data_IF_464405467137
#
_entry.id   IF_464405467137
#
_cell.length_a   1.000
_cell.length_b   1.000
_cell.length_c   1.000
_cell.angle_alpha   90.00
_cell.angle_beta   90.00
_cell.angle_gamma   90.00
#
_symmetry.space_group_name_H-M   'P 1'
#
loop_
_entity.id
_entity.type
_entity.pdbx_description
1 polymer ?
#
# COMPACT_ATOMS: atom_id res chain seq x y z
N UNK A 1 -5.33 9.15 20.21
CA UNK A 1 -4.09 10.21 20.01
C UNK A 1 -4.77 10.12 19.01
N UNK A 2 -4.24 11.79 18.35
CA UNK A 2 -4.26 11.94 16.58
C UNK A 2 -3.18 11.85 16.47
N UNK A 3 -3.09 10.79 15.68
CA UNK A 3 -1.48 10.90 15.00
C UNK A 3 -1.19 11.86 14.20
N UNK A 4 -0.50 13.01 14.72
CA UNK A 4 0.12 13.59 13.42
C UNK A 4 1.67 13.34 12.95
N UNK A 5 2.00 13.16 11.74
CA UNK A 5 3.17 12.85 11.14
C UNK A 5 3.56 14.01 10.64
N UNK A 6 4.63 14.62 10.70
CA UNK A 6 5.59 15.45 10.00
C UNK A 6 6.13 14.82 8.73
N UNK A 7 5.73 15.56 7.46
CA UNK A 7 5.80 15.03 6.26
C UNK A 7 6.73 15.69 5.48
N UNK A 8 8.15 15.78 4.84
CA UNK A 8 9.14 15.81 3.77
C UNK A 8 8.58 15.97 2.88
N UNK A 9 7.25 17.10 2.27
CA UNK A 9 6.30 17.02 0.70
C UNK A 9 7.33 17.02 -0.47
N UNK A 10 8.46 17.53 -0.28
CA UNK A 10 10.06 17.53 -1.49
C UNK A 10 10.23 16.22 -1.33
N UNK A 11 10.26 15.07 -0.51
CA UNK A 11 10.77 13.71 -0.83
C UNK A 11 10.01 13.51 -1.07
N UNK A 12 8.48 13.59 -0.64
CA UNK A 12 7.41 12.75 -1.29
C UNK A 12 7.29 12.98 -2.57
N UNK A 13 7.04 13.61 -3.17
CA UNK A 13 7.31 14.26 -4.70
C UNK A 13 8.18 13.69 -5.19
N UNK A 14 9.23 13.40 -5.10
CA UNK A 14 10.06 12.87 -5.71
C UNK A 14 10.10 11.28 -5.39
N UNK A 15 8.85 10.52 -5.37
CA UNK A 15 8.48 9.40 -5.47
C UNK A 15 8.00 9.31 -7.37
N UNK A 16 8.35 8.44 -7.87
CA UNK A 16 8.37 8.13 -9.61
C UNK A 16 6.52 8.03 -9.20
N UNK A 17 5.87 7.57 -8.54
CA UNK A 17 4.56 7.09 -8.63
C UNK A 17 3.60 8.34 -8.44
N UNK A 18 4.29 9.46 -8.10
CA UNK A 18 3.74 10.67 -7.01
C UNK A 18 4.05 11.80 -8.24
N UNK A 19 5.32 11.84 -8.84
CA UNK A 19 6.14 12.91 -9.64
C UNK A 19 5.07 13.80 -10.38
N UNK A 20 4.20 12.81 -11.88
CA UNK A 20 3.65 13.75 -12.39
C UNK A 20 2.55 14.51 -11.46
N UNK A 21 1.81 13.91 -10.63
CA UNK A 21 1.10 14.84 -9.78
C UNK A 21 0.91 15.96 -8.93
N UNK A 22 2.58 16.05 -8.54
CA UNK A 22 2.85 16.70 -7.67
C UNK A 22 3.50 17.95 -9.13
N UNK A 23 3.87 17.76 -9.72
CA UNK A 23 4.14 18.38 -11.17
C UNK A 23 3.33 18.69 -11.87
N UNK A 24 2.20 18.58 -12.02
CA UNK A 24 1.13 18.88 -12.36
C UNK A 24 0.26 19.74 -11.49
N UNK A 25 0.10 19.89 -10.28
CA UNK A 25 -0.18 20.86 -9.21
C UNK A 25 -0.02 20.22 -7.93
N UNK A 26 1.25 20.68 -7.50
CA UNK A 26 1.75 20.51 -6.11
C UNK A 26 0.54 20.69 -5.17
N UNK A 27 0.05 21.98 -4.76
CA UNK A 27 -0.58 22.59 -3.94
C UNK A 27 -2.16 21.48 -3.66
N UNK A 28 -2.45 21.56 -4.75
CA UNK A 28 -3.83 20.55 -4.66
C UNK A 28 -3.62 19.19 -4.62
N UNK A 29 -2.35 18.93 -5.10
CA UNK A 29 -2.55 17.30 -4.87
C UNK A 29 -2.03 17.23 -3.25
N UNK A 30 -0.88 17.54 -2.55
CA UNK A 30 -0.54 17.82 -1.44
C UNK A 30 -1.69 17.92 -0.62
N UNK A 31 -3.07 19.02 -1.21
CA UNK A 31 -4.30 18.85 0.10
C UNK A 31 -4.89 17.43 -0.19
N UNK A 32 -5.00 17.49 -1.02
CA UNK A 32 -5.35 15.82 -1.19
C UNK A 32 -5.04 14.79 -0.46
N UNK A 33 -3.86 14.45 -0.31
CA UNK A 33 -2.70 13.59 0.47
C UNK A 33 -3.55 14.07 1.85
N UNK A 34 -3.18 15.49 2.33
CA UNK A 34 -3.95 15.74 3.68
C UNK A 34 -5.65 15.14 4.21
N UNK A 35 -6.18 15.30 3.18
CA UNK A 35 -7.85 14.89 3.51
C UNK A 35 -7.97 13.67 3.47
N UNK A 36 -6.99 12.86 3.01
CA UNK A 36 -6.90 11.87 2.90
C UNK A 36 -6.38 10.71 4.10
N UNK A 37 -4.84 11.59 5.08
CA UNK A 37 -4.60 11.29 6.13
C UNK A 37 -5.39 11.62 7.47
N UNK A 38 -6.71 12.71 6.70
CA UNK A 38 -6.96 13.29 8.05
C UNK A 38 -8.16 12.25 8.00
N UNK A 39 -9.06 11.64 6.94
CA UNK A 39 -9.70 10.48 6.72
C UNK A 39 -8.90 8.87 7.57
N UNK A 40 -7.87 9.25 7.62
CA UNK A 40 -7.22 7.85 8.19
C UNK A 40 -6.78 8.05 9.72
N UNK A 41 -7.16 9.20 10.28
CA UNK A 41 -6.73 9.40 11.36
C UNK A 41 -7.91 9.44 12.33
N UNK A 42 -9.10 9.43 11.59
CA UNK A 42 -10.60 8.57 12.26
C UNK A 42 -10.82 7.57 12.88
N UNK A 43 -10.06 6.53 11.82
CA UNK A 43 -9.77 5.00 12.38
C UNK A 43 -9.14 4.88 13.69
N UNK A 44 -9.38 3.46 14.25
CA UNK A 44 -8.64 3.06 15.48
C UNK A 44 -7.28 3.09 15.09
N UNK A 45 -6.25 3.21 15.90
CA UNK A 45 -4.71 3.11 15.62
C UNK A 45 -4.54 1.43 15.18
N UNK A 46 -5.13 0.91 15.99
CA UNK A 46 -5.26 -0.84 15.52
C UNK A 46 -5.27 -1.17 13.70
N UNK A 47 -6.27 -0.27 13.14
CA UNK A 47 -6.87 -0.62 12.07
C UNK A 47 -5.30 -0.10 11.20
N UNK A 48 -4.46 1.17 11.52
CA UNK A 48 -3.00 0.88 10.81
C UNK A 48 -2.18 0.08 11.04
N UNK A 49 -2.42 -0.87 12.00
CA UNK A 49 -1.66 -2.55 12.25
C UNK A 49 -2.01 -3.00 10.67
N UNK A 50 -3.36 -2.93 10.47
CA UNK A 50 -4.12 -3.72 9.41
C UNK A 50 -3.97 -3.43 7.98
N UNK A 51 -4.20 -2.18 7.47
CA UNK A 51 -3.56 -1.55 6.99
C UNK A 51 -2.76 -1.64 6.45
N UNK A 52 -1.18 -1.75 7.04
CA UNK A 52 -0.07 -1.82 6.76
C UNK A 52 0.14 -3.20 6.14
N UNK A 53 -0.18 -4.08 7.24
CA UNK A 53 -0.19 -5.63 6.35
C UNK A 53 -0.78 -5.93 5.20
N UNK A 54 -1.88 -5.20 4.98
CA UNK A 54 -2.45 -5.04 3.56
C UNK A 54 -1.67 -4.30 2.42
N UNK A 55 -1.05 -3.48 2.57
CA UNK A 55 -0.54 -2.50 1.72
C UNK A 55 0.65 -3.25 1.56
N UNK A 56 1.21 -4.30 2.92
CA UNK A 56 2.54 -4.72 2.12
C UNK A 56 2.26 -6.24 1.29
N UNK A 57 1.16 -6.82 1.16
CA UNK A 57 1.03 -7.57 0.30
C UNK A 57 0.38 -7.31 -0.72
N UNK A 58 -0.28 -6.40 -1.05
CA UNK A 58 -0.87 -5.51 -2.19
C UNK A 58 0.15 -4.93 -3.13
N UNK A 59 1.55 -4.54 -2.43
CA UNK A 59 2.56 -3.75 -3.12
C UNK A 59 3.73 -4.87 -3.66
N UNK A 60 3.79 -5.68 -2.73
CA UNK A 60 4.78 -6.99 -3.55
C UNK A 60 3.80 -7.68 -4.52
N UNK A 61 2.52 -8.01 -4.45
CA UNK A 61 1.89 -8.64 -5.69
C UNK A 61 1.88 -7.75 -6.52
N UNK A 62 1.37 -6.43 -6.23
CA UNK A 62 1.27 -5.83 -7.43
C UNK A 62 2.78 -5.58 -8.80
N UNK A 63 3.55 -5.51 -8.27
CA UNK A 63 5.03 -5.88 -8.44
C UNK A 63 5.53 -7.09 -9.36
N UNK A 64 5.06 -7.87 -8.51
CA UNK A 64 5.38 -9.15 -9.21
C UNK A 64 4.17 -9.55 -10.32
N UNK A 65 2.93 -8.98 -10.51
CA UNK A 65 2.14 -9.19 -11.54
C UNK A 65 2.88 -8.23 -12.68
N UNK A 66 3.03 -7.06 -12.06
CA UNK A 66 3.41 -6.11 -13.26
C UNK A 66 5.08 -6.81 -14.00
N UNK A 67 5.62 -7.21 -13.04
CA UNK A 67 7.44 -7.95 -13.82
C UNK A 67 6.69 -9.48 -14.74
N UNK A 68 5.53 -10.44 -14.49
CA UNK A 68 5.26 -10.74 -15.46
C UNK A 68 4.32 -10.75 -16.51
N UNK A 69 3.79 -9.53 -16.08
CA UNK A 69 2.90 -8.97 -17.69
C UNK A 69 3.75 -8.69 -18.79
N UNK A 70 5.32 -7.84 -17.95
CA UNK A 70 5.86 -7.10 -19.13
C UNK A 70 7.63 -8.38 -19.69
N UNK A 71 7.02 -9.97 -19.03
CA UNK A 71 8.28 -10.40 -19.31
C UNK A 71 9.13 -10.45 -18.83
N UNK A 72 9.31 -10.18 -17.58
CA UNK A 72 10.99 -9.46 -16.83
C UNK A 72 11.59 -10.90 -16.99
N UNK A 73 12.98 -10.54 -17.33
CA UNK A 73 13.70 -11.78 -16.42
C UNK A 73 13.61 -12.46 -15.39
N UNK A 74 13.33 -12.02 -14.24
CA UNK A 74 13.09 -12.37 -12.96
C UNK A 74 11.45 -12.75 -12.61
N UNK A 75 10.38 -13.00 -13.63
CA UNK A 75 8.77 -12.90 -13.49
C UNK A 75 9.01 -14.56 -12.97
N UNK A 76 7.74 -14.52 -12.05
CA UNK A 76 7.43 -16.22 -11.46
C UNK A 76 7.04 -16.74 -12.82
N UNK A 77 6.89 -18.09 -12.27
CA UNK A 77 6.14 -19.01 -13.52
C UNK A 77 4.80 -19.08 -13.48
N UNK A 78 3.97 -18.74 -14.85
CA UNK A 78 2.68 -18.68 -14.49
C UNK A 78 2.03 -19.12 -13.47
N UNK A 79 2.26 -20.58 -12.83
CA UNK A 79 1.51 -21.24 -11.83
C UNK A 79 1.58 -20.12 -10.77
N UNK A 80 2.57 -19.56 -9.98
CA UNK A 80 3.42 -19.03 -9.25
C UNK A 80 2.64 -17.87 -9.19
N UNK A 81 2.49 -17.19 -9.97
CA UNK A 81 1.64 -15.88 -10.45
C UNK A 81 0.25 -16.09 -10.28
N UNK A 82 0.18 -17.07 -10.66
CA UNK A 82 -1.28 -17.17 -10.22
C UNK A 82 -1.75 -17.62 -9.16
N UNK A 83 -1.04 -18.11 -8.16
CA UNK A 83 -0.91 -18.42 -6.27
C UNK A 83 -1.15 -17.25 -6.30
N UNK A 84 0.22 -16.33 -6.11
CA UNK A 84 -0.16 -15.15 -6.00
C UNK A 84 -0.88 -14.21 -5.80
N UNK A 85 -1.55 -14.03 -6.85
CA UNK A 85 -2.64 -13.26 -7.11
C UNK A 85 -4.14 -13.90 -6.83
N UNK A 86 -4.17 -15.12 -6.44
CA UNK A 86 -5.36 -15.71 -6.27
C UNK A 86 -5.46 -15.59 -4.13
N UNK A 87 -4.24 -15.65 -3.79
CA UNK A 87 -4.25 -15.25 -2.04
C UNK A 87 -4.24 -13.89 -2.36
N UNK A 88 -3.94 -13.02 -2.81
CA UNK A 88 -4.19 -11.37 -2.39
C UNK A 88 -5.64 -11.22 -3.14
N UNK A 89 -6.36 -11.48 -4.20
CA UNK A 89 -7.30 -11.16 -4.48
C UNK A 89 -8.72 -11.94 -3.45
N UNK A 90 -8.00 -13.03 -3.26
CA UNK A 90 -9.23 -13.90 -2.23
C UNK A 90 -9.24 -12.91 -0.74
N UNK A 91 -7.74 -11.95 -0.68
CA UNK A 91 -8.16 -11.07 0.60
C UNK A 91 -8.73 -10.02 0.48
N UNK A 92 -8.72 -9.32 -1.18
CA UNK A 92 -9.64 -8.14 -1.55
C UNK A 92 -11.20 -7.90 -1.44
N UNK A 93 -11.19 -9.46 -1.68
CA UNK A 93 -12.81 -9.42 -2.02
C UNK A 93 -13.54 -10.06 -0.66
N UNK A 94 -12.70 -10.23 0.40
CA UNK A 94 -13.66 -10.65 1.76
C UNK A 94 -13.15 -9.81 2.92
N UNK A 95 -12.14 -8.87 2.36
CA UNK A 95 -11.49 -7.46 3.36
C UNK A 95 -10.90 -8.63 4.57
N UNK A 96 -10.88 -9.90 4.53
CA UNK A 96 -10.10 -10.32 5.37
C UNK A 96 -8.90 -10.90 5.33
N UNK A 97 -7.91 -10.59 5.96
CA UNK A 97 -6.39 -11.45 5.51
C UNK A 97 -5.98 -12.88 6.46
N UNK A 98 -5.36 -13.38 6.20
CA UNK A 98 -5.17 -14.47 6.85
C UNK A 98 -3.52 -14.81 6.87
N UNK A 99 -2.63 -15.21 7.46
CA UNK A 99 -1.13 -15.33 7.94
C UNK A 99 -0.91 -16.06 8.71
N UNK A 100 -0.21 -17.37 8.18
CA UNK A 100 0.28 -18.49 8.49
C UNK A 100 0.78 -18.60 10.12
N UNK A 101 1.63 -17.44 10.63
CA UNK A 101 2.33 -17.18 11.59
C UNK A 101 1.09 -16.45 12.73
N UNK A 102 0.37 -15.87 12.09
CA UNK A 102 -0.69 -15.05 13.42
C UNK A 102 -2.19 -15.59 12.91
N UNK A 103 -2.55 -15.97 12.14
CA UNK A 103 -4.18 -16.58 11.75
C UNK A 103 -4.97 -15.38 10.97
N UNK A 104 -5.59 -15.32 11.39
CA UNK A 104 -6.81 -14.20 10.78
C UNK A 104 -6.74 -12.98 11.25
N UNK A 105 -6.14 -11.73 10.44
CA UNK A 105 -6.89 -10.38 10.66
C UNK A 105 -8.03 -9.85 10.22
N UNK A 106 -9.54 -9.76 10.95
CA UNK A 106 -10.08 -9.71 10.43
C UNK A 106 -10.44 -7.93 10.42
N UNK A 107 -11.00 -7.38 9.31
CA UNK A 107 -11.70 -5.96 9.57
C UNK A 107 -13.09 -5.96 10.12
N UNK A 108 -13.04 -4.41 11.19
CA UNK A 108 -14.36 -4.05 11.77
C UNK A 108 -15.42 -3.54 10.26
N UNK A 109 -16.67 -3.57 10.47
CA UNK A 109 -17.51 -3.17 9.42
C UNK A 109 -16.62 -1.58 8.49
N UNK A 110 -16.69 -0.38 9.68
CA UNK A 110 -15.90 0.48 9.08
C UNK A 110 -14.56 0.93 8.40
N UNK A 111 -13.58 -0.03 8.58
CA UNK A 111 -12.54 -0.23 8.28
C UNK A 111 -12.52 -1.12 6.85
N UNK A 112 -13.57 -2.37 6.57
CA UNK A 112 -14.01 -2.97 5.08
C UNK A 112 -14.48 -1.97 4.58
N UNK A 113 -15.77 -1.04 4.92
CA UNK A 113 -16.17 0.27 3.93
C UNK A 113 -15.09 1.09 3.53
N UNK A 114 -13.99 1.59 4.29
CA UNK A 114 -13.03 2.04 3.71
C UNK A 114 -12.05 1.54 3.09
N UNK A 115 -11.53 0.00 2.88
CA UNK A 115 -11.02 -0.72 1.81
C UNK A 115 -11.76 -0.87 1.02
N UNK A 116 -13.02 -1.27 0.58
CA UNK A 116 -14.04 -1.28 0.00
C UNK A 116 -14.03 -0.06 -1.27
N UNK A 117 -14.20 1.39 -0.68
CA UNK A 117 -14.00 2.49 -0.98
C UNK A 117 -12.47 2.74 -2.06
N UNK A 118 -11.69 2.45 -1.37
CA UNK A 118 -10.14 2.66 -1.95
C UNK A 118 -9.83 1.57 -2.92
N UNK A 119 -10.38 0.14 -3.07
CA UNK A 119 -10.43 -0.51 -4.16
C UNK A 119 -11.59 -0.11 -5.30
N UNK A 120 -12.47 0.63 -4.77
CA UNK A 120 -13.12 1.17 -5.89
C UNK A 120 -12.91 2.32 -6.93
N UNK A 121 -12.03 3.15 -6.24
CA UNK A 121 -10.82 4.26 -7.08
C UNK A 121 -9.83 2.91 -7.75
N UNK A 122 -9.38 2.41 -7.34
CA UNK A 122 -8.53 1.59 -7.89
C UNK A 122 -9.26 0.64 -9.23
N UNK A 123 -10.57 0.21 -9.55
CA UNK A 123 -11.26 0.17 -10.09
C UNK A 123 -11.82 1.29 -11.33
N UNK A 124 -11.99 2.17 -10.87
CA UNK A 124 -12.68 3.04 -11.44
C UNK A 124 -11.26 3.88 -12.47
N UNK A 125 -10.42 4.11 -11.78
CA UNK A 125 -8.92 4.53 -12.32
C UNK A 125 -8.04 3.65 -13.37
N UNK A 126 -8.32 2.32 -12.88
CA UNK A 126 -7.35 1.26 -14.04
C UNK A 126 -8.39 0.74 -14.68
N UNK A 127 -9.20 0.42 -14.51
CA UNK A 127 -9.97 -0.73 -15.50
C UNK A 127 -11.06 0.40 -16.34
N UNK A 128 -11.77 1.27 -15.43
CA UNK A 128 -12.78 2.82 -16.38
C UNK A 128 -12.29 3.43 -16.75
N UNK A 129 -10.74 3.57 -16.73
CA UNK A 129 -9.52 4.99 -17.42
C UNK A 129 -9.80 5.91 -17.05
N UNK A 130 -10.68 6.24 -15.23
CA UNK A 130 -10.83 7.53 -14.80
C UNK A 130 -9.58 7.70 -13.98
N UNK A 131 -8.89 9.60 -15.03
CA UNK A 131 -7.74 9.71 -14.59
C UNK A 131 -8.07 10.85 -13.02
N UNK A 132 -9.38 11.38 -12.72
CA UNK A 132 -9.63 11.65 -11.33
C UNK A 132 -9.67 10.31 -10.37
N UNK A 133 -10.04 9.57 -10.88
CA UNK A 133 -9.69 8.20 -9.84
C UNK A 133 -8.72 7.83 -9.30
N UNK A 134 -7.65 7.71 -10.39
CA UNK A 134 -6.44 7.79 -10.58
C UNK A 134 -5.66 8.57 -9.66
N UNK A 135 -6.05 9.58 -9.47
CA UNK A 135 -4.97 10.50 -8.88
C UNK A 135 -5.66 10.91 -7.25
N UNK A 136 -6.62 10.18 -6.90
CA UNK A 136 -7.74 10.35 -5.63
C UNK A 136 -6.75 8.99 -4.95
N UNK A 137 -6.16 7.59 -5.90
CA UNK A 137 -6.08 6.32 -5.56
C UNK A 137 -4.38 6.43 -5.20
N UNK A 138 -3.86 7.19 -5.96
CA UNK A 138 -2.55 7.59 -5.32
C UNK A 138 -2.18 8.29 -4.23
N UNK A 139 -2.93 9.55 -3.92
CA UNK A 139 -3.36 10.06 -2.74
C UNK A 139 -3.58 9.25 -1.92
N UNK A 140 -4.55 8.54 -1.90
CA UNK A 140 -4.91 7.47 -0.68
C UNK A 140 -3.73 6.68 -0.47
N UNK A 141 -3.11 6.34 -1.00
CA UNK A 141 -1.97 5.21 -0.97
C UNK A 141 -1.12 5.63 -0.51
N UNK A 142 -0.56 7.24 -0.75
CA UNK A 142 0.46 8.05 0.03
C UNK A 142 0.14 8.06 1.46
N UNK A 143 -0.90 8.79 1.41
CA UNK A 143 -1.59 9.03 3.14
C UNK A 143 -1.44 7.76 3.64
N UNK A 144 -1.82 6.31 3.19
CA UNK A 144 -1.80 5.37 4.05
C UNK A 144 -0.30 5.10 4.17
N UNK A 145 0.38 5.31 3.38
CA UNK A 145 1.62 4.64 3.76
C UNK A 145 2.36 5.88 5.06
N UNK A 146 1.94 7.04 5.03
CA UNK A 146 2.73 8.43 5.66
C UNK A 146 1.58 7.53 7.53
N UNK A 147 0.75 7.50 6.95
CA UNK A 147 -0.32 7.61 8.65
C UNK A 147 0.29 6.05 8.68
N UNK A 148 0.62 4.86 8.27
CA UNK A 148 1.07 4.07 9.08
C UNK A 148 2.31 3.72 9.69
N UNK A 149 3.35 4.60 8.81
CA UNK A 149 4.24 5.06 9.44
C UNK A 149 5.54 3.90 9.58
N UNK A 150 6.68 4.20 9.43
CA UNK A 150 8.06 2.98 9.71
C UNK A 150 7.71 2.24 10.02
N UNK A 151 7.55 2.23 11.46
CA UNK A 151 7.33 0.67 12.46
C UNK A 151 6.52 -0.17 11.92
N UNK A 152 5.28 0.13 11.78
CA UNK A 152 3.86 -0.70 11.21
C UNK A 152 4.33 -1.29 9.77
N UNK A 153 4.61 -0.54 9.07
CA UNK A 153 5.31 -1.21 7.75
C UNK A 153 6.10 -2.56 7.53
N UNK A 154 7.53 -1.65 8.47
CA UNK A 154 8.77 -2.35 8.23
C UNK A 154 8.37 -4.06 9.07
N UNK A 155 7.41 -3.91 10.24
CA UNK A 155 6.59 -5.23 10.93
C UNK A 155 5.79 -5.60 9.93
N UNK A 156 4.70 -5.16 9.21
CA UNK A 156 4.40 -5.66 8.42
C UNK A 156 5.44 -6.04 6.69
N UNK A 157 6.19 -5.58 6.57
CA UNK A 157 6.93 -6.31 5.36
C UNK A 157 7.43 -7.51 5.86
N UNK A 158 8.16 -7.64 7.06
CA UNK A 158 8.74 -8.63 7.95
C UNK A 158 7.82 -9.56 7.88
N UNK A 159 6.72 -9.74 8.08
CA UNK A 159 5.79 -10.85 8.52
C UNK A 159 5.21 -11.42 6.87
N UNK A 160 5.25 -10.31 5.79
CA UNK A 160 4.94 -11.05 4.82
C UNK A 160 6.05 -11.51 3.88
N UNK A 161 7.63 -11.20 4.25
CA UNK A 161 8.39 -12.25 4.09
C UNK A 161 8.69 -13.59 4.88
N UNK A 162 8.30 -13.51 6.10
CA UNK A 162 8.27 -14.51 7.09
C UNK A 162 6.96 -15.31 6.24
N UNK A 163 5.95 -15.07 5.92
CA UNK A 163 4.61 -16.15 5.91
C UNK A 163 4.78 -16.37 4.22
N UNK A 164 5.21 -15.14 3.43
CA UNK A 164 4.67 -15.34 1.71
C UNK A 164 6.04 -15.25 1.26
N UNK A 165 7.75 -15.55 2.02
CA UNK A 165 8.45 -15.09 1.07
C UNK A 165 9.13 -16.27 0.06
N UNK A 166 8.67 -17.18 0.32
CA UNK A 166 9.04 -18.73 -0.80
C UNK A 166 8.21 -18.57 -1.84
N UNK A 167 6.87 -18.34 -1.65
CA UNK A 167 5.55 -17.79 -2.86
C UNK A 167 5.79 -16.62 -3.37
N UNK A 168 6.18 -15.53 -3.44
CA UNK A 168 6.91 -14.09 -3.87
C UNK A 168 8.41 -14.35 -4.44
N UNK A 169 8.97 -15.04 -3.72
CA UNK A 169 10.65 -15.21 -4.05
C UNK A 169 11.06 -13.61 -3.25
N UNK A 170 12.54 -13.88 -2.85
CA UNK A 170 13.68 -12.94 -2.54
C UNK A 170 12.80 -11.63 -3.01
N UNK A 171 13.34 -11.55 -4.12
CA UNK A 171 13.33 -10.75 -5.27
C UNK A 171 11.87 -9.84 -4.82
N UNK A 172 10.82 -10.59 -5.25
CA UNK A 172 9.80 -9.54 -5.24
C UNK A 172 9.78 -8.93 -3.66
N UNK A 173 9.73 -9.95 -2.74
CA UNK A 173 9.99 -9.17 -1.62
C UNK A 173 10.76 -8.03 -1.14
N UNK A 174 12.14 -8.18 -2.02
CA UNK A 174 13.12 -7.04 -1.87
C UNK A 174 12.25 -5.26 -2.17
N UNK A 175 11.91 -5.99 -3.64
CA UNK A 175 10.68 -4.85 -4.21
C UNK A 175 10.34 -4.36 -3.74
N UNK A 176 9.44 -4.74 -3.24
CA UNK A 176 8.02 -4.34 -2.30
C UNK A 176 8.15 -3.64 -1.13
N UNK A 177 9.55 -4.05 -0.60
CA UNK A 177 10.04 -3.61 0.39
C UNK A 177 10.69 -2.10 0.10
N UNK A 178 11.01 -1.94 -1.11
CA UNK A 178 12.10 -0.62 -1.52
C UNK A 178 10.83 0.17 -1.86
N UNK A 179 10.15 -0.50 -2.62
CA UNK A 179 8.85 0.55 -2.94
C UNK A 179 8.55 1.31 -1.53
N UNK A 180 7.89 0.32 -0.58
CA UNK A 180 7.19 0.62 0.68
C UNK A 180 8.49 2.06 1.14
N UNK A 181 9.25 1.85 1.20
CA UNK A 181 10.47 2.58 2.11
C UNK A 181 10.69 4.03 0.90
N UNK A 182 10.55 3.67 -0.04
CA UNK A 182 10.33 5.32 -0.75
C UNK A 182 9.49 6.35 -0.33
N UNK A 183 8.10 6.19 0.45
CA UNK A 183 7.24 6.33 0.73
C UNK A 183 7.70 7.07 2.49
N UNK A 184 8.49 6.37 2.83
CA UNK A 184 9.03 6.48 4.29
C UNK A 184 9.75 7.28 4.29
N UNK A 185 10.95 7.63 3.77
CA UNK A 185 12.15 8.60 3.67
C UNK A 185 11.03 10.12 3.71
N UNK A 186 10.18 10.09 2.98
CA UNK A 186 9.55 11.26 3.37
C UNK A 186 9.16 11.69 4.87
N UNK A 187 8.90 11.05 5.33
CA UNK A 187 9.22 11.19 6.97
C UNK A 187 10.48 11.56 8.11
N UNK A 188 9.52 12.13 9.19
CA UNK A 188 10.72 12.78 9.77
C UNK A 188 11.64 11.89 10.61
N UNK A 189 12.61 11.48 10.81
CA UNK A 189 13.67 10.65 11.66
C UNK A 189 13.05 11.07 13.15
N UNK A 190 12.64 11.08 13.91
CA UNK A 190 11.70 11.33 14.49
C UNK A 190 10.64 10.52 14.66
N UNK A 191 10.12 9.74 13.78
CA UNK A 191 9.21 8.76 13.98
C UNK A 191 9.71 7.42 14.62
N UNK A 192 9.23 6.93 15.91
CA UNK A 192 9.76 5.97 16.64
C UNK A 192 10.02 5.07 15.78
N UNK A 193 11.03 4.15 15.93
CA UNK A 193 11.39 3.51 15.23
C UNK A 193 11.23 1.96 15.84
#
# INVERSE_FOLDING_TARGET
MNIEREVDWQKLAAVPELEAFFETDFESFQQLIQECMATLSQLPESSLDKIAKLRALEVTNGITQWAFRRGAEQALSVEQTRVCMNLVMGFMKRVELEFPSIGKVEFAPEEKDYVQRVRGLYLDGFKNNSETAVREFHANSAAQFIMCGRQRLEAAMALVEKDYGEMFSEFFIQRGQKYIRSYLEALSPSDPA
#
